data_IF_642669834140
#
_entry.id   IF_642669834140
#
_cell.length_a   1.000
_cell.length_b   1.000
_cell.length_c   1.000
_cell.angle_alpha   90.00
_cell.angle_beta   90.00
_cell.angle_gamma   90.00
#
_symmetry.space_group_name_H-M   'P 1'
#
loop_
_entity.id
_entity.type
_entity.pdbx_description
1 polymer ?
#
# COMPACT_ATOMS: atom_id res chain seq x y z
N UNK A 1 -5.03 -9.89 -3.32
CA UNK A 1 -4.94 -8.76 -2.29
C UNK A 1 -2.89 -8.51 -2.52
N UNK A 2 -2.60 -7.61 -2.01
CA UNK A 2 -0.95 -7.31 -2.19
C UNK A 2 -0.66 -6.63 -3.41
N UNK A 3 -1.66 -6.40 -4.52
CA UNK A 3 -1.25 -6.01 -5.75
C UNK A 3 -1.07 -4.56 -5.96
N UNK A 4 -0.22 -4.81 -6.72
CA UNK A 4 -0.25 -2.75 -7.33
C UNK A 4 -1.09 -3.09 -8.95
N UNK A 5 -1.55 -2.35 -9.36
CA UNK A 5 -2.38 -1.89 -10.46
C UNK A 5 -2.27 -0.67 -10.88
N UNK A 6 -1.51 -0.88 -11.97
CA UNK A 6 -1.14 0.67 -12.58
C UNK A 6 -2.04 0.72 -13.57
N UNK A 7 -2.94 1.41 -14.70
CA UNK A 7 -3.51 1.94 -16.05
C UNK A 7 -3.43 3.31 -16.08
N UNK A 8 -3.27 3.38 -17.26
CA UNK A 8 -3.41 4.61 -18.34
C UNK A 8 -4.96 4.88 -19.35
N UNK A 9 -4.88 3.47 -19.35
CA UNK A 9 -6.19 3.59 -20.57
C UNK A 9 -7.59 3.32 -19.82
N UNK A 10 -7.69 3.23 -18.51
CA UNK A 10 -9.46 2.68 -18.32
C UNK A 10 -9.34 2.76 -16.80
N UNK A 11 -10.36 2.07 -16.52
CA UNK A 11 -10.46 2.38 -14.86
C UNK A 11 -9.67 1.48 -13.82
N UNK A 12 -9.38 1.36 -12.95
CA UNK A 12 -8.06 0.70 -11.87
C UNK A 12 -8.76 -0.68 -11.87
N UNK A 13 -9.99 -0.63 -11.21
CA UNK A 13 -11.54 -1.70 -11.08
C UNK A 13 -12.27 -1.32 -12.03
N UNK A 14 -12.46 -2.27 -12.96
CA UNK A 14 -14.02 -2.08 -13.89
C UNK A 14 -14.60 -3.80 -13.45
N UNK A 15 -16.26 -3.39 -13.34
CA UNK A 15 -16.76 -5.00 -13.56
C UNK A 15 -17.83 -4.68 -14.54
N UNK A 16 -17.29 -5.44 -15.49
CA UNK A 16 -18.01 -5.78 -16.99
C UNK A 16 -19.34 -6.54 -16.61
N UNK A 17 -20.42 -6.07 -16.76
CA UNK A 17 -21.76 -6.44 -16.63
C UNK A 17 -22.08 -8.37 -15.92
N UNK A 18 -21.30 -8.90 -16.25
CA UNK A 18 -21.62 -9.76 -15.33
C UNK A 18 -20.95 -10.23 -13.92
N UNK A 19 -22.28 -10.75 -12.98
CA UNK A 19 -21.83 -10.64 -11.60
C UNK A 19 -20.62 -11.75 -11.20
N UNK A 20 -19.69 -11.24 -10.60
CA UNK A 20 -18.69 -11.74 -10.22
C UNK A 20 -18.98 -11.79 -8.43
N UNK A 21 -19.20 -12.79 -8.30
CA UNK A 21 -19.90 -12.68 -6.60
C UNK A 21 -18.09 -13.34 -5.93
N UNK A 22 -18.36 -13.20 -4.69
CA UNK A 22 -17.02 -12.95 -3.91
C UNK A 22 -15.37 -13.09 -4.06
N UNK A 23 -15.71 -11.78 -4.84
CA UNK A 23 -14.90 -10.75 -5.15
C UNK A 23 -14.12 -10.00 -3.74
N UNK A 24 -13.00 -10.60 -3.34
CA UNK A 24 -12.63 -9.59 -1.94
C UNK A 24 -11.01 -9.06 -2.67
N UNK A 25 -11.06 -7.59 -2.17
CA UNK A 25 -9.66 -6.94 -3.12
C UNK A 25 -9.34 -6.68 -1.07
N UNK A 26 -7.96 -6.60 -0.99
CA UNK A 26 -7.44 -6.41 0.08
C UNK A 26 -6.12 -5.56 -0.26
N UNK A 27 -5.37 -4.46 0.26
CA UNK A 27 -4.10 -4.13 0.74
C UNK A 27 -3.32 -4.17 -0.49
N UNK A 28 -4.43 -3.80 -1.41
CA UNK A 28 -3.90 -3.11 -3.42
C UNK A 28 -3.45 -2.11 -3.37
N UNK A 29 -2.61 -1.10 -4.28
CA UNK A 29 -2.29 0.01 -4.77
C UNK A 29 -3.29 -0.30 -6.10
N UNK A 30 -4.45 0.89 -6.52
CA UNK A 30 -4.95 1.16 -6.98
C UNK A 30 -4.59 2.34 -7.92
N UNK A 31 -4.06 2.57 -9.18
CA UNK A 31 -3.55 3.92 -10.07
C UNK A 31 -4.08 4.11 -10.96
N UNK A 32 -4.88 4.84 -11.24
CA UNK A 32 -5.39 5.11 -12.77
C UNK A 32 -5.86 6.67 -12.84
N UNK A 33 -5.55 7.15 -14.47
CA UNK A 33 -5.68 8.39 -14.71
C UNK A 33 -7.53 8.55 -15.13
N UNK A 34 -7.91 7.39 -15.00
CA UNK A 34 -8.97 7.60 -15.49
C UNK A 34 -9.92 7.18 -14.04
N UNK A 35 -11.47 6.64 -14.02
CA UNK A 35 -11.99 6.67 -13.00
C UNK A 35 -11.19 5.40 -12.31
N UNK A 36 -11.57 5.65 -10.86
CA UNK A 36 -10.50 3.93 -9.76
C UNK A 36 -11.31 3.15 -9.77
N UNK A 37 -12.98 3.10 -9.93
CA UNK A 37 -13.54 2.13 -9.76
C UNK A 37 -15.02 2.37 -10.68
N UNK A 38 -15.26 2.04 -11.46
CA UNK A 38 -16.13 1.54 -12.58
C UNK A 38 -17.04 0.09 -12.41
N UNK A 39 -18.08 0.34 -12.73
CA UNK A 39 -18.93 -1.03 -13.44
C UNK A 39 -20.09 -1.07 -11.61
N UNK A 40 -20.81 -2.46 -12.23
CA UNK A 40 -21.41 -2.94 -10.85
C UNK A 40 -20.17 -3.78 -9.71
N UNK A 41 -20.14 -3.02 -8.79
CA UNK A 41 -18.99 -3.80 -7.77
C UNK A 41 -19.93 -4.04 -6.26
N UNK A 42 -21.20 -4.16 -6.70
CA UNK A 42 -22.23 -4.50 -5.94
C UNK A 42 -21.84 -6.10 -5.02
N UNK A 43 -21.00 -6.97 -5.99
CA UNK A 43 -20.63 -8.71 -5.55
C UNK A 43 -18.93 -8.55 -5.06
N UNK A 44 -18.45 -7.30 -5.16
CA UNK A 44 -17.29 -7.40 -4.48
C UNK A 44 -16.78 -6.87 -2.96
N UNK A 45 -15.49 -6.91 -2.00
CA UNK A 45 -15.82 -6.03 -1.10
C UNK A 45 -13.88 -5.33 -1.17
N UNK A 46 -14.01 -4.42 -0.75
CA UNK A 46 -12.57 -3.46 -0.51
C UNK A 46 -12.03 -3.23 0.97
N UNK A 47 -10.83 -3.83 1.13
CA UNK A 47 -10.45 -3.13 2.55
C UNK A 47 -8.69 -2.99 2.50
N UNK A 48 -9.02 -1.94 3.12
CA UNK A 48 -7.28 -1.17 3.37
C UNK A 48 -6.69 -1.50 2.01
N UNK A 49 -7.34 -1.12 0.72
CA UNK A 49 -6.51 -0.70 -0.43
C UNK A 49 -6.34 1.02 -0.20
N UNK A 50 -5.12 0.58 -0.87
CA UNK A 50 -4.61 2.68 -1.60
C UNK A 50 -5.42 2.79 -2.66
N UNK A 51 -5.78 4.53 -3.17
CA UNK A 51 -6.06 4.86 -4.36
C UNK A 51 -5.40 5.82 -4.86
N UNK A 52 -5.17 6.11 -5.84
CA UNK A 52 -4.45 7.27 -6.14
C UNK A 52 -5.06 7.41 -7.83
N UNK A 53 -5.31 9.25 -8.13
CA UNK A 53 -5.47 9.32 -9.58
C UNK A 53 -4.25 10.53 -9.51
N UNK A 54 -3.26 9.93 -10.01
CA UNK A 54 -2.08 11.42 -10.66
C UNK A 54 -3.05 12.35 -11.01
N UNK A 55 -2.28 13.27 -10.25
CA UNK A 55 -2.54 14.86 -10.84
C UNK A 55 -4.05 15.04 -10.48
N UNK A 56 -5.01 14.59 -9.92
CA UNK A 56 -6.49 15.09 -9.48
C UNK A 56 -6.41 15.07 -7.81
N UNK A 57 -7.39 16.03 -7.48
CA UNK A 57 -7.08 16.51 -5.87
C UNK A 57 -8.60 15.06 -5.59
N UNK A 58 -9.33 14.91 -6.60
CA UNK A 58 -10.48 14.12 -5.77
C UNK A 58 -10.23 13.08 -6.58
N UNK A 59 -10.77 11.74 -5.61
CA UNK A 59 -10.96 10.27 -7.29
C UNK A 59 -12.13 10.07 -7.17
N UNK A 60 -12.03 9.21 -8.55
CA UNK A 60 -13.64 9.06 -8.89
C UNK A 60 -13.77 7.56 -8.59
N UNK A 61 -14.17 6.96 -7.20
CA UNK A 61 -14.60 5.82 -6.85
C UNK A 61 -16.20 5.63 -7.42
N UNK A 62 -16.61 5.36 -8.88
CA UNK A 62 -17.83 4.80 -8.83
C UNK A 62 -18.45 6.49 -9.16
N UNK A 63 -18.37 7.26 -9.28
CA UNK A 63 -18.93 8.65 -9.11
C UNK A 63 -19.01 9.74 -8.02
N UNK A 64 -18.53 8.27 -6.70
CA UNK A 64 -18.42 9.79 -5.18
C UNK A 64 -16.86 9.89 -5.22
N UNK A 65 -16.32 11.31 -5.28
CA UNK A 65 -15.60 12.43 -4.70
C UNK A 65 -14.63 12.38 -3.89
N UNK A 66 -14.92 11.30 -2.82
CA UNK A 66 -13.80 11.34 -1.88
C UNK A 66 -13.82 9.23 -1.30
N UNK A 67 -12.76 9.24 -0.85
CA UNK A 67 -13.32 7.79 -0.30
C UNK A 67 -13.92 8.06 0.93
N UNK A 68 -14.48 8.90 1.88
CA UNK A 68 -14.65 8.59 2.96
C UNK A 68 -16.46 9.00 2.45
N UNK A 69 -17.10 9.90 0.93
CA UNK A 69 -18.55 9.43 1.26
C UNK A 69 -18.85 8.27 0.57
N UNK A 70 -17.40 7.64 -0.66
CA UNK A 70 -17.63 6.31 -0.76
C UNK A 70 -18.01 5.10 0.21
N UNK A 71 -16.80 5.07 0.97
CA UNK A 71 -17.18 4.32 2.30
C UNK A 71 -18.46 4.36 3.01
N UNK A 72 -19.23 5.64 2.91
CA UNK A 72 -20.24 5.96 4.28
C UNK A 72 -21.22 5.70 3.23
N UNK A 73 -21.42 6.09 2.04
CA UNK A 73 -22.63 4.95 1.16
C UNK A 73 -22.47 3.83 1.03
N UNK A 74 -21.28 3.01 0.61
CA UNK A 74 -21.50 1.66 0.30
C UNK A 74 -21.13 0.85 1.69
N UNK A 75 -20.26 1.62 2.26
CA UNK A 75 -19.49 0.55 3.20
C UNK A 75 -18.41 -0.21 2.75
N UNK A 76 -17.91 -0.19 1.89
CA UNK A 76 -16.89 -0.12 1.63
C UNK A 76 -15.46 0.46 2.11
N UNK A 77 -14.60 0.01 1.94
CA UNK A 77 -12.75 0.34 2.77
C UNK A 77 -13.49 0.55 4.73
N UNK A 78 -14.04 -0.12 5.10
CA UNK A 78 -14.82 0.26 6.01
C UNK A 78 -14.15 -1.07 7.20
N UNK A 79 -14.21 -0.80 8.53
CA UNK A 79 -14.46 -1.52 9.67
C UNK A 79 -15.19 -1.15 10.85
N UNK A 80 -16.68 -1.12 10.63
CA UNK A 80 -17.48 -0.48 11.80
C UNK A 80 -17.24 1.01 11.12
N UNK A 81 -17.70 1.82 11.99
CA UNK A 81 -16.67 3.39 12.37
C UNK A 81 -15.68 3.82 11.38
N UNK A 82 -14.28 2.99 11.13
CA UNK A 82 -13.61 3.39 10.88
C UNK A 82 -13.24 3.15 9.30
N UNK A 83 -12.83 3.87 8.34
CA UNK A 83 -12.41 4.06 7.05
C UNK A 83 -10.80 3.23 6.97
N UNK A 84 -10.77 2.46 6.50
CA UNK A 84 -9.04 1.27 6.36
C UNK A 84 -8.71 2.10 5.07
N UNK A 85 -9.53 2.43 3.94
CA UNK A 85 -8.78 2.43 2.29
C UNK A 85 -7.70 3.89 2.79
N UNK A 86 -7.12 4.21 1.91
CA UNK A 86 -6.21 5.47 1.53
C UNK A 86 -6.45 5.81 -0.21
N UNK A 87 -6.81 7.82 0.22
CA UNK A 87 -6.77 8.34 -1.08
C UNK A 87 -5.03 8.94 -1.13
N UNK A 88 -4.30 8.49 -1.51
CA UNK A 88 -3.20 9.41 -1.69
C UNK A 88 -2.30 9.06 -2.29
N UNK A 89 -0.89 9.45 -2.88
CA UNK A 89 0.00 9.30 -3.67
C UNK A 89 0.99 8.17 -2.74
N UNK A 90 0.72 7.32 -3.91
CA UNK A 90 2.04 5.24 -3.15
C UNK A 90 3.14 5.97 -3.21
N UNK A 91 3.68 7.12 -3.73
CA UNK A 91 5.27 7.12 -4.32
C UNK A 91 5.58 6.25 -4.77
N UNK A 92 5.16 5.42 -5.64
CA UNK A 92 5.62 4.86 -6.55
C UNK A 92 7.07 5.15 -7.39
N UNK A 93 7.75 4.14 -7.74
CA UNK A 93 8.68 4.46 -8.76
C UNK A 93 8.50 3.81 -9.97
N UNK A 94 7.65 4.58 -10.76
CA UNK A 94 6.96 4.51 -12.12
C UNK A 94 7.80 4.52 -13.16
N UNK A 95 7.89 3.50 -14.37
CA UNK A 95 9.13 2.66 -14.97
C UNK A 95 9.49 3.92 -16.27
N UNK A 96 10.23 4.37 -16.67
CA UNK A 96 10.61 5.27 -16.98
C UNK A 96 11.06 5.23 -18.90
N UNK A 97 11.24 3.71 -19.11
CA UNK A 97 11.32 3.13 -20.05
C UNK A 97 10.33 1.48 -20.42
N UNK A 98 10.07 1.10 -21.23
CA UNK A 98 9.75 -0.58 -21.45
C UNK A 98 10.11 -1.68 -20.22
N UNK A 99 9.54 -2.16 -19.76
CA UNK A 99 9.44 -3.07 -18.81
C UNK A 99 10.35 -4.31 -19.45
N UNK A 100 11.18 -4.91 -18.88
CA UNK A 100 11.71 -6.55 -19.62
C UNK A 100 10.55 -7.64 -19.47
N UNK A 101 10.64 -7.81 -20.73
CA UNK A 101 9.79 -9.18 -20.52
C UNK A 101 10.19 -10.51 -19.91
N UNK A 102 11.19 -10.60 -19.84
CA UNK A 102 12.49 -11.63 -19.08
C UNK A 102 11.77 -12.38 -18.00
N UNK A 103 11.49 -12.90 -17.71
CA UNK A 103 10.78 -13.35 -16.22
C UNK A 103 11.71 -13.20 -15.04
N UNK A 104 13.21 -14.11 -15.36
CA UNK A 104 14.46 -13.89 -14.95
C UNK A 104 14.68 -12.33 -13.82
N UNK A 105 14.10 -11.56 -14.63
CA UNK A 105 14.61 -10.53 -14.57
C UNK A 105 13.56 -9.69 -13.51
N UNK A 106 12.03 -9.82 -13.52
CA UNK A 106 11.40 -9.84 -12.73
C UNK A 106 11.73 -9.05 -11.16
N UNK A 107 12.50 -10.42 -10.51
CA UNK A 107 13.03 -10.20 -8.83
C UNK A 107 14.06 -8.86 -9.29
N UNK A 108 14.52 -8.42 -10.08
CA UNK A 108 15.55 -7.43 -10.27
C UNK A 108 14.77 -5.89 -10.46
N UNK A 109 13.73 -5.81 -10.68
CA UNK A 109 12.39 -4.49 -10.90
C UNK A 109 12.86 -3.38 -10.09
N UNK A 110 13.12 -2.29 -10.67
CA UNK A 110 13.27 -1.19 -9.54
C UNK A 110 11.41 -0.45 -9.41
N UNK A 111 11.03 -1.03 -10.40
CA UNK A 111 9.62 -0.08 -11.03
C UNK A 111 8.41 -0.33 -9.99
N UNK A 112 7.56 0.22 -9.47
CA UNK A 112 6.32 -0.22 -8.63
C UNK A 112 6.76 -0.49 -6.79
N UNK A 113 7.86 -0.20 -6.81
CA UNK A 113 8.84 -0.44 -5.42
C UNK A 113 8.18 1.31 -5.01
N UNK A 114 7.78 1.12 -3.50
CA UNK A 114 7.62 2.27 -2.48
C UNK A 114 8.70 2.37 -1.56
N UNK A 115 8.99 3.51 -1.55
CA UNK A 115 10.13 3.81 -0.36
C UNK A 115 9.15 3.93 1.00
N UNK A 116 10.10 3.63 1.90
CA UNK A 116 9.91 3.79 3.60
C UNK A 116 8.84 4.67 3.96
N UNK A 117 8.89 5.97 3.28
CA UNK A 117 7.89 7.17 3.93
C UNK A 117 6.80 7.39 2.97
N UNK A 118 6.53 6.17 2.16
CA UNK A 118 4.97 6.24 1.41
C UNK A 118 4.09 5.64 2.50
N UNK A 119 2.83 6.42 2.35
CA UNK A 119 1.55 6.13 3.34
C UNK A 119 0.91 4.78 3.09
N UNK A 120 2.17 4.24 2.17
CA UNK A 120 1.72 2.41 1.71
C UNK A 120 2.46 1.82 3.12
N UNK A 121 3.49 2.31 3.56
CA UNK A 121 4.08 1.33 5.04
C UNK A 121 3.18 1.21 6.07
N UNK A 122 2.99 -0.08 6.54
CA UNK A 122 2.86 -0.51 7.70
C UNK A 122 1.25 0.15 7.93
N UNK A 123 0.39 0.38 6.68
CA UNK A 123 -0.88 0.31 6.41
C UNK A 123 -1.67 -0.64 6.17
N UNK A 124 -1.67 -1.65 5.44
CA UNK A 124 -2.68 -2.37 5.16
C UNK A 124 -3.04 -3.44 6.49
N UNK A 125 -4.19 -4.37 6.08
CA UNK A 125 -4.87 -5.18 6.96
C UNK A 125 -4.48 -6.16 7.21
N UNK A 126 -4.00 -7.32 8.63
CA UNK A 126 -3.48 -8.35 8.66
C UNK A 126 -4.44 -9.55 7.59
N UNK A 127 -3.51 -9.93 7.32
CA UNK A 127 -4.42 -11.35 6.19
C UNK A 127 -3.32 -12.36 6.44
N UNK A 128 -4.43 -13.85 7.28
CA UNK A 128 -3.59 -14.74 7.31
C UNK A 128 -3.41 -15.76 6.01
N UNK A 129 -2.23 -16.57 5.64
CA UNK A 129 -1.77 -16.97 4.43
C UNK A 129 -1.29 -15.82 3.61
N UNK A 130 -1.12 -14.75 3.79
CA UNK A 130 -0.75 -13.53 2.85
C UNK A 130 0.56 -14.09 1.95
N UNK A 131 0.78 -15.43 1.46
CA UNK A 131 1.79 -16.08 0.84
C UNK A 131 3.74 -15.27 1.34
N UNK A 132 3.61 -14.99 2.81
CA UNK A 132 4.51 -14.63 3.70
C UNK A 132 5.85 -14.11 2.57
N UNK A 133 5.74 -13.63 1.24
CA UNK A 133 6.51 -12.79 0.41
C UNK A 133 6.00 -12.14 -0.39
N UNK A 134 6.26 -10.96 -0.55
CA UNK A 134 6.57 -9.62 -1.69
C UNK A 134 7.14 -10.15 -2.97
N UNK A 135 6.38 -9.18 -4.31
CA UNK A 135 6.50 -9.29 -5.08
C UNK A 135 8.48 -9.55 -5.56
N UNK A 136 9.10 -9.17 -4.63
CA UNK A 136 10.36 -8.87 -4.74
C UNK A 136 11.05 -10.41 -3.31
N UNK A 137 10.48 -10.98 -3.13
CA UNK A 137 11.03 -11.51 -1.81
C UNK A 137 10.83 -11.24 -0.60
N UNK A 138 10.76 -10.02 -0.46
CA UNK A 138 10.85 -9.65 1.00
C UNK A 138 10.08 -10.12 1.98
N UNK A 139 10.58 -10.80 3.37
CA UNK A 139 9.75 -11.33 4.16
C UNK A 139 8.42 -9.97 4.23
N UNK A 140 6.65 -10.92 4.23
CA UNK A 140 5.52 -9.82 4.97
C UNK A 140 4.96 -10.52 6.32
N UNK A 141 4.99 -9.70 6.84
CA UNK A 141 4.23 -10.04 8.39
C UNK A 141 3.31 -10.23 8.40
N UNK A 142 3.06 -11.84 9.21
CA UNK A 142 2.37 -12.41 9.24
C UNK A 142 0.74 -11.92 10.53
N UNK A 143 1.28 -11.09 11.53
CA UNK A 143 0.79 -11.10 12.48
C UNK A 143 1.31 -9.21 13.22
N UNK A 144 1.16 -8.19 11.98
CA UNK A 144 1.46 -7.16 12.11
C UNK A 144 1.28 -6.54 10.96
N UNK A 145 0.65 -5.40 10.62
CA UNK A 145 0.40 -4.79 9.71
C UNK A 145 1.21 -4.86 8.18
N UNK A 146 1.00 -4.98 7.30
CA UNK A 146 2.01 -4.73 6.09
C UNK A 146 2.07 -3.63 5.20
N UNK A 147 2.81 -3.79 4.17
CA UNK A 147 2.54 -2.62 3.44
C UNK A 147 1.37 -3.05 2.79
N UNK A 148 0.64 -1.71 1.73
CA UNK A 148 -0.39 -1.72 0.92
C UNK A 148 0.94 -1.81 -0.50
N UNK A 149 0.40 -2.60 -1.04
CA UNK A 149 0.87 -3.13 -2.46
C UNK A 149 1.54 -4.59 -2.69
N UNK A 150 2.21 -4.41 -3.92
CA UNK A 150 3.24 -5.39 -4.12
C UNK A 150 4.60 -5.56 -3.30
N UNK A 151 5.08 -4.26 -2.80
CA UNK A 151 6.30 -3.87 -2.44
C UNK A 151 6.38 -4.17 -0.58
N UNK A 152 6.62 -5.20 0.23
CA UNK A 152 7.09 -5.00 1.37
C UNK A 152 8.26 -3.73 1.46
N UNK A 153 8.19 -2.57 1.90
CA UNK A 153 8.92 -1.58 2.69
C UNK A 153 9.68 -2.33 4.13
N UNK A 154 11.12 -2.59 3.06
CA UNK A 154 11.61 -2.78 4.84
C UNK A 154 11.54 -2.35 6.10
N UNK A 155 11.42 -2.63 7.02
CA UNK A 155 11.77 -1.80 8.56
C UNK A 155 13.37 -2.16 8.67
N UNK A 156 14.19 -0.66 8.70
CA UNK A 156 15.07 -0.62 9.27
C UNK A 156 14.89 -1.35 10.48
N UNK A 157 16.49 -2.02 10.56
CA UNK A 157 17.14 -3.13 11.45
C UNK A 157 17.11 -1.63 12.43
N UNK A 158 16.48 -2.29 13.95
CA UNK A 158 16.33 -1.40 14.91
C UNK A 158 17.68 -1.26 15.05
N UNK A 159 18.86 0.06 14.74
CA UNK A 159 20.17 0.32 14.31
C UNK A 159 20.59 -0.18 16.31
N UNK A 160 21.64 -0.34 16.32
CA UNK A 160 21.89 -0.43 17.95
C UNK A 160 21.78 0.70 18.22
N UNK A 161 20.74 0.24 19.94
CA UNK A 161 20.82 1.71 20.50
C UNK A 161 21.91 2.89 20.44
N UNK A 162 22.07 3.91 20.64
CA UNK A 162 22.57 4.73 20.96
C UNK A 162 23.65 4.74 22.22
N UNK A 163 24.85 4.21 22.44
CA UNK A 163 25.56 4.35 23.98
C UNK A 163 25.65 5.41 24.16
N UNK A 164 24.77 5.45 25.47
CA UNK A 164 24.48 6.46 26.36
C UNK A 164 25.81 6.69 26.47
N UNK A 165 26.95 7.63 26.10
CA UNK A 165 28.08 7.83 26.85
C UNK A 165 27.85 8.64 27.96
N UNK A 166 27.54 8.21 29.14
CA UNK A 166 28.00 8.47 30.65
C UNK A 166 28.78 9.40 30.43
N UNK A 167 28.88 11.09 30.32
CA UNK A 167 30.15 11.48 31.13
C UNK A 167 31.04 11.01 31.87
N UNK A 168 32.05 10.58 32.04
CA UNK A 168 32.95 10.48 33.18
C UNK A 168 33.25 11.37 34.32
N UNK A 169 32.31 11.30 35.52
CA UNK A 169 32.79 12.06 36.59
C UNK A 169 33.99 12.22 36.70
N UNK A 170 34.88 13.48 36.51
CA UNK A 170 36.43 13.68 37.04
C UNK A 170 35.85 14.02 38.73
N UNK A 171 36.45 12.71 39.07
CA UNK A 171 36.70 12.71 40.99
C UNK A 171 38.31 13.60 41.11
N UNK A 172 38.30 14.60 41.08
CA UNK A 172 39.34 15.53 41.91
C UNK A 172 39.66 15.06 43.35
N UNK A 173 40.77 14.37 43.51
CA UNK A 173 41.17 13.97 44.83
C UNK A 173 41.75 15.01 45.48
N UNK A 174 41.83 15.14 46.56
CA UNK A 174 42.31 16.55 47.54
C UNK A 174 43.78 15.92 47.54
N UNK A 175 44.64 16.93 47.69
CA UNK A 175 46.10 16.39 48.02
C UNK A 175 46.25 16.48 49.33
N UNK A 176 46.61 16.14 50.40
CA UNK A 176 47.48 16.34 51.74
C UNK A 176 47.91 17.41 51.81
#
# INVERSE_FOLDING_TARGET
HNNTIYTEHGAAVGFGGEPMPGVVLKNNIFVSTHALVDGDYSHARFEGNLWWSPGKQEPDLGGYKSLAEWAHATGQERLGVRILGLYADPQLLLPTQKLSDDPHKLAQLTAFRTPRNSPCFAAGVVIPDNGARDFWGTPVPVDQRPSIGACQAARAAAGPAPKVAFPATSTTRPSR
#
